data_IF_893037770748
#
_entry.id   IF_893037770748
#
_cell.length_a   1.000
_cell.length_b   1.000
_cell.length_c   1.000
_cell.angle_alpha   90.00
_cell.angle_beta   90.00
_cell.angle_gamma   90.00
#
_symmetry.space_group_name_H-M   'P 1'
#
loop_
_entity.id
_entity.type
_entity.pdbx_description
1 polymer ?
#
# COMPACT_ATOMS: atom_id res chain seq x y z
N UNK A 1 -6.48 6.26 -7.35
CA UNK A 1 -5.67 5.11 -6.87
C UNK A 1 -5.04 5.66 -5.40
N UNK A 2 -6.19 4.85 -4.36
CA UNK A 2 -5.40 5.47 -2.75
C UNK A 2 -5.10 4.32 -1.75
N UNK A 3 -4.09 3.79 -2.21
CA UNK A 3 -3.58 2.59 -1.53
C UNK A 3 -2.60 2.94 -0.11
N UNK A 4 -2.28 3.88 -0.22
CA UNK A 4 -1.48 4.78 0.80
C UNK A 4 -1.63 4.54 2.30
N UNK A 5 -3.21 4.57 2.54
CA UNK A 5 -3.72 5.16 3.72
C UNK A 5 -3.92 3.27 4.22
N UNK A 6 -4.28 2.50 3.39
CA UNK A 6 -4.18 0.91 3.82
C UNK A 6 -2.79 0.31 3.92
N UNK A 7 -1.94 0.80 3.50
CA UNK A 7 -0.55 -0.12 3.49
C UNK A 7 -0.09 0.50 5.42
N UNK A 8 -0.56 2.22 5.07
CA UNK A 8 -0.26 2.86 6.95
C UNK A 8 -0.72 1.81 7.67
N UNK A 9 -2.41 1.87 8.02
CA UNK A 9 -2.91 1.11 8.49
C UNK A 9 -2.59 -0.83 8.73
N UNK A 10 -2.51 -1.28 8.02
CA UNK A 10 -1.79 -2.37 7.97
C UNK A 10 -0.38 -2.37 9.14
N UNK A 11 0.80 -1.69 8.41
CA UNK A 11 1.71 -1.35 9.63
C UNK A 11 1.24 -0.73 11.10
N UNK A 12 0.43 0.02 10.99
CA UNK A 12 -0.07 0.58 12.82
C UNK A 12 -0.98 -0.33 13.37
N UNK A 13 -1.66 -1.24 12.61
CA UNK A 13 -3.01 -2.33 13.36
C UNK A 13 -1.55 -3.41 13.88
N UNK A 14 -0.49 -3.70 13.24
CA UNK A 14 0.54 -4.43 13.49
C UNK A 14 1.28 -4.16 14.48
N UNK A 15 0.82 -2.67 14.91
CA UNK A 15 1.91 -2.42 16.28
C UNK A 15 3.58 -1.83 15.93
N UNK A 16 3.67 -2.06 14.59
CA UNK A 16 5.20 -1.76 13.82
C UNK A 16 5.34 -0.58 13.63
N UNK A 17 6.86 0.23 13.35
CA UNK A 17 7.30 1.47 12.86
C UNK A 17 7.91 0.84 11.64
N UNK A 18 8.66 1.64 10.72
CA UNK A 18 8.41 1.65 9.76
C UNK A 18 9.88 0.49 9.23
N UNK A 19 10.63 0.92 10.26
CA UNK A 19 11.92 -0.12 10.38
C UNK A 19 11.99 -1.62 10.37
N UNK A 20 11.03 -1.66 11.93
CA UNK A 20 10.87 -2.82 11.41
C UNK A 20 10.25 -4.15 10.64
N UNK A 21 9.19 -3.01 9.94
CA UNK A 21 8.42 -3.59 8.94
C UNK A 21 9.29 -3.96 7.63
N UNK A 22 10.24 -2.75 7.15
CA UNK A 22 11.31 -2.68 6.15
C UNK A 22 12.56 -3.60 6.58
N UNK A 23 12.57 -4.16 7.72
CA UNK A 23 13.88 -5.35 7.77
C UNK A 23 12.97 -6.38 7.74
N UNK A 24 11.73 -6.48 8.10
CA UNK A 24 10.86 -7.71 7.96
C UNK A 24 10.51 -8.78 6.77
N UNK A 25 10.50 -6.86 5.91
CA UNK A 25 9.98 -7.74 4.13
C UNK A 25 11.08 -7.15 3.01
N UNK A 26 12.60 -7.14 3.69
CA UNK A 26 13.77 -6.73 2.81
C UNK A 26 13.29 -5.72 1.75
N UNK A 27 13.13 -4.11 2.30
CA UNK A 27 13.18 -3.22 1.97
C UNK A 27 13.72 -1.86 2.71
N UNK A 28 14.05 -0.92 1.95
CA UNK A 28 13.83 0.47 2.81
C UNK A 28 13.45 1.12 3.63
N UNK A 29 13.76 1.66 4.69
CA UNK A 29 12.70 2.34 5.41
C UNK A 29 12.08 3.53 4.42
N UNK A 30 12.72 3.83 3.93
CA UNK A 30 11.92 5.17 2.55
C UNK A 30 11.25 4.52 1.74
N UNK A 31 11.43 2.81 1.37
CA UNK A 31 10.57 2.34 0.41
C UNK A 31 9.14 2.16 1.36
N UNK A 32 8.88 2.10 2.20
CA UNK A 32 7.76 2.42 3.14
C UNK A 32 7.08 3.48 3.51
N UNK A 33 7.72 4.32 3.52
CA UNK A 33 7.64 5.77 3.43
C UNK A 33 6.89 6.20 2.45
N UNK A 34 7.04 5.83 1.28
CA UNK A 34 6.72 6.25 -0.39
C UNK A 34 5.76 5.58 -0.70
N UNK A 35 5.84 4.65 0.04
CA UNK A 35 3.97 3.71 0.22
C UNK A 35 3.03 4.03 0.90
N UNK A 36 3.77 4.98 2.06
CA UNK A 36 2.85 4.99 2.70
C UNK A 36 1.81 6.61 2.36
N UNK A 37 2.81 7.39 2.01
CA UNK A 37 2.50 9.09 1.81
C UNK A 37 2.88 9.63 0.64
N UNK A 38 2.89 8.63 -0.12
CA UNK A 38 2.85 9.13 -1.42
C UNK A 38 1.27 8.67 -2.17
N UNK A 39 0.36 9.26 -2.09
CA UNK A 39 -0.91 8.73 -2.79
C UNK A 39 -0.74 9.34 -4.56
N UNK A 40 -0.69 8.30 -5.36
CA UNK A 40 -0.70 8.56 -6.50
C UNK A 40 0.86 8.13 -7.42
N UNK A 41 1.50 8.11 -6.55
CA UNK A 41 3.09 7.41 -7.22
C UNK A 41 2.31 6.21 -7.17
N UNK A 42 3.43 5.55 -8.82
CA UNK A 42 3.03 4.01 -8.83
C UNK A 42 4.65 3.57 -8.19
N UNK A 43 3.83 2.77 -6.99
CA UNK A 43 4.85 1.87 -6.51
C UNK A 43 5.36 0.45 -6.82
N UNK A 44 6.69 0.41 -7.25
CA UNK A 44 7.22 -1.01 -8.31
C UNK A 44 6.22 -1.75 -7.49
N UNK A 45 5.58 -2.88 -8.72
CA UNK A 45 4.68 -3.75 -8.17
C UNK A 45 4.81 -4.82 -7.03
N UNK A 46 6.60 -5.08 -6.99
CA UNK A 46 7.50 -5.93 -6.34
C UNK A 46 7.09 -5.49 -4.75
N UNK A 47 6.95 -3.98 -4.40
CA UNK A 47 7.18 -3.57 -3.18
C UNK A 47 5.77 -4.09 -2.89
N UNK A 48 4.58 -3.88 -3.88
CA UNK A 48 3.31 -4.30 -3.47
C UNK A 48 2.81 -5.34 -3.13
N UNK A 49 3.69 -6.39 -3.92
CA UNK A 49 3.76 -7.66 -3.69
C UNK A 49 4.44 -8.25 -2.48
N UNK A 50 5.55 -7.99 -1.45
CA UNK A 50 5.70 -7.72 -0.69
C UNK A 50 5.37 -7.90 0.46
N UNK A 51 4.52 -6.59 0.26
CA UNK A 51 3.49 -6.29 1.32
C UNK A 51 2.26 -7.22 1.89
N UNK A 52 2.09 -7.70 0.11
CA UNK A 52 0.74 -8.57 0.40
C UNK A 52 1.59 -9.59 1.22
N UNK A 53 2.61 -10.15 0.34
CA UNK A 53 2.60 -12.20 0.80
C UNK A 53 3.01 -11.56 2.62
N UNK A 54 3.30 -10.39 3.52
CA UNK A 54 3.65 -9.91 4.55
C UNK A 54 2.67 -10.29 5.46
N UNK A 55 1.57 -9.38 5.17
CA UNK A 55 0.08 -9.54 5.42
C UNK A 55 -0.88 -9.94 5.15
N UNK A 56 -0.16 -11.08 4.45
CA UNK A 56 -1.78 -12.12 3.89
C UNK A 56 -2.89 -11.33 3.46
N UNK A 57 -2.25 -9.92 2.53
CA UNK A 57 -3.47 -9.79 1.95
C UNK A 57 -3.96 -9.64 0.91
N UNK A 58 -4.81 -9.67 0.03
CA UNK A 58 -5.42 -9.59 -1.41
C UNK A 58 -4.64 -8.03 -2.07
N UNK A 59 -4.32 -8.10 -3.53
CA UNK A 59 -5.06 -6.37 -3.71
C UNK A 59 -5.70 -5.81 -3.81
N UNK A 60 -7.03 -6.84 -3.77
CA UNK A 60 -8.59 -5.85 -3.81
C UNK A 60 -8.43 -5.31 -2.50
N UNK A 61 -7.73 -5.71 -1.08
CA UNK A 61 -8.01 -5.33 -0.04
C UNK A 61 -6.90 -3.79 0.34
N UNK A 62 -5.96 -4.01 -0.73
CA UNK A 62 -5.25 -3.15 -0.60
C UNK A 62 -6.24 -1.69 -1.68
N UNK A 63 -6.70 -1.83 -2.82
CA UNK A 63 -7.05 -1.23 -3.59
C UNK A 63 -8.47 -0.60 -3.51
N UNK A 64 -8.57 0.71 -3.24
CA UNK A 64 -9.91 0.81 -3.44
C UNK A 64 -10.16 1.61 -5.37
N UNK A 65 -11.16 0.57 -5.61
CA UNK A 65 -11.74 1.27 -7.25
C UNK A 65 -12.58 1.64 -6.57
N UNK A 66 -12.00 3.48 -7.07
CA UNK A 66 -13.26 4.65 -7.17
C UNK A 66 -13.85 3.84 -8.41
N UNK A 67 -15.62 3.73 -8.28
CA UNK A 67 -16.12 3.67 -9.29
C UNK A 67 -15.86 4.94 -10.18
N UNK A 68 -15.55 4.70 -11.71
CA UNK A 68 -15.32 6.13 -12.34
C UNK A 68 -16.86 5.90 -12.87
N UNK A 69 -17.11 7.30 -12.56
CA UNK A 69 -18.65 7.84 -13.09
C UNK A 69 -18.41 7.77 -14.58
N UNK A 70 -18.30 6.87 -15.13
CA UNK A 70 -18.57 6.97 -16.67
C UNK A 70 -19.93 7.93 -16.70
N UNK A 71 -19.31 9.20 -17.35
CA UNK A 71 -20.22 10.77 -17.09
C UNK A 71 -21.20 10.14 -18.32
N UNK A 72 -22.51 10.40 -17.59
CA UNK A 72 -23.71 9.81 -18.56
C UNK A 72 -23.47 11.16 -20.26
N UNK A 73 -23.14 10.00 -21.00
CA UNK A 73 -23.12 10.99 -22.22
C UNK A 73 -24.20 11.18 -22.56
N UNK A 74 -24.38 12.59 -22.45
CA UNK A 74 -26.30 13.27 -22.69
C UNK A 74 -25.31 14.85 -23.43
#
# INVERSE_FOLDING_TARGET
MIYSEKFLSLRTGSKMNREHLAVRIGLSTGAIQDLETCPGHNPHISLILKYMKYFKVKLGDLVKIEDIELGDGV
#
